data_IF_685269255868
#
_entry.id   IF_685269255868
#
_cell.length_a   1.000
_cell.length_b   1.000
_cell.length_c   1.000
_cell.angle_alpha   90.00
_cell.angle_beta   90.00
_cell.angle_gamma   90.00
#
_symmetry.space_group_name_H-M   'P 1'
#
loop_
_entity.id
_entity.type
_entity.pdbx_description
1 polymer ?
#
# COMPACT_ATOMS: atom_id res chain seq x y z
N UNK A 1 46.46 -9.84 -7.34
CA UNK A 1 45.35 -9.27 -6.43
C UNK A 1 45.57 -9.29 -4.80
N UNK A 2 45.49 -8.15 -4.53
CA UNK A 2 45.61 -7.74 -2.93
C UNK A 2 44.54 -8.48 -2.31
N UNK A 3 44.42 -8.83 -0.69
CA UNK A 3 43.22 -9.33 -0.36
C UNK A 3 42.45 -8.87 0.11
N UNK A 4 42.82 -7.29 -0.15
CA UNK A 4 41.90 -6.24 -0.04
C UNK A 4 41.00 -5.88 -1.27
N UNK A 5 41.57 -5.82 -2.23
CA UNK A 5 41.25 -5.81 -3.29
C UNK A 5 40.41 -6.67 -3.79
N UNK A 6 40.21 -7.99 -3.57
CA UNK A 6 39.15 -9.00 -3.49
C UNK A 6 38.11 -9.04 -2.43
N UNK A 7 38.40 -8.53 -1.33
CA UNK A 7 37.22 -7.98 -0.60
C UNK A 7 36.11 -6.59 -1.44
N UNK A 8 37.38 -5.97 -1.59
CA UNK A 8 36.68 -4.70 -2.21
C UNK A 8 35.28 -5.12 -3.57
N UNK A 9 36.08 -5.91 -3.87
CA UNK A 9 35.41 -7.00 -5.41
C UNK A 9 34.27 -7.34 -4.94
N UNK A 10 34.06 -8.40 -4.05
CA UNK A 10 33.04 -8.99 -3.34
C UNK A 10 32.04 -8.17 -3.04
N UNK A 11 32.57 -7.09 -2.15
CA UNK A 11 31.16 -6.02 -1.63
C UNK A 11 30.67 -5.58 -2.74
N UNK A 12 31.45 -5.01 -3.73
CA UNK A 12 30.82 -4.15 -4.71
C UNK A 12 29.72 -5.21 -5.43
N UNK A 13 30.45 -6.46 -5.73
CA UNK A 13 29.59 -7.23 -6.41
C UNK A 13 27.72 -7.92 -5.24
N UNK A 14 28.23 -7.73 -5.01
CA UNK A 14 26.89 -8.42 -3.37
C UNK A 14 26.51 -6.94 -3.41
N UNK A 15 26.77 -5.74 -3.59
CA UNK A 15 25.74 -4.53 -3.55
C UNK A 15 25.18 -4.20 -4.39
N UNK A 16 25.91 -4.59 -5.61
CA UNK A 16 25.36 -4.17 -7.20
C UNK A 16 23.87 -5.42 -7.34
N UNK A 17 24.62 -6.79 -6.67
CA UNK A 17 23.12 -7.67 -6.99
C UNK A 17 21.96 -8.02 -5.80
N UNK A 18 22.40 -6.93 -4.98
CA UNK A 18 20.67 -6.48 -3.79
C UNK A 18 20.28 -5.16 -4.27
N UNK A 19 20.80 -4.40 -5.49
CA UNK A 19 20.20 -3.08 -5.74
C UNK A 19 19.57 -3.87 -7.34
N UNK A 20 20.16 -4.71 -7.64
CA UNK A 20 19.53 -5.09 -8.77
C UNK A 20 18.63 -5.99 -8.34
N UNK A 21 18.42 -6.91 -7.72
CA UNK A 21 17.48 -7.65 -6.80
C UNK A 21 16.55 -6.84 -6.84
N UNK A 22 16.41 -5.79 -5.68
CA UNK A 22 15.43 -4.90 -5.17
C UNK A 22 14.87 -4.00 -6.35
N UNK A 23 15.92 -3.50 -7.57
CA UNK A 23 14.53 -3.15 -8.73
C UNK A 23 13.70 -4.17 -9.14
N UNK A 24 14.59 -5.25 -9.15
CA UNK A 24 13.77 -6.49 -10.09
C UNK A 24 12.75 -6.83 -9.42
N UNK A 25 12.47 -7.34 -7.95
CA UNK A 25 11.69 -7.36 -7.11
C UNK A 25 10.39 -5.92 -7.56
N UNK A 26 11.16 -4.80 -7.42
CA UNK A 26 9.66 -4.15 -7.61
C UNK A 26 9.01 -3.64 -8.99
N UNK A 27 9.90 -4.64 -10.22
CA UNK A 27 9.43 -4.16 -11.39
C UNK A 27 8.67 -5.62 -11.80
N UNK A 28 9.07 -6.61 -11.16
CA UNK A 28 8.48 -7.84 -11.37
C UNK A 28 7.32 -8.52 -10.67
N UNK A 29 7.28 -7.69 -9.08
CA UNK A 29 6.62 -8.38 -8.32
C UNK A 29 5.66 -7.06 -7.72
N UNK A 30 5.39 -5.64 -8.26
CA UNK A 30 4.66 -4.81 -8.06
C UNK A 30 3.81 -5.24 -7.81
N UNK A 31 3.06 -5.87 -6.82
CA UNK A 31 1.54 -6.19 -6.96
C UNK A 31 0.42 -5.43 -6.92
N UNK A 32 -0.88 -5.83 -6.72
CA UNK A 32 -1.79 -4.77 -6.12
C UNK A 32 -2.76 -3.59 -7.04
N UNK A 33 -1.80 -2.72 -7.78
CA UNK A 33 -2.53 -1.85 -9.11
C UNK A 33 -2.93 -2.22 -10.51
N UNK A 34 -2.13 -3.40 -10.38
CA UNK A 34 -2.21 -3.84 -11.65
C UNK A 34 -3.45 -5.11 -11.40
N UNK A 35 -3.77 -5.68 -10.64
CA UNK A 35 -4.91 -6.39 -10.26
C UNK A 35 -6.19 -5.60 -10.24
N UNK A 36 -6.51 -4.40 -9.61
CA UNK A 36 -7.43 -3.11 -9.98
C UNK A 36 -7.81 -2.99 -11.21
N UNK A 37 -6.59 -2.72 -11.65
CA UNK A 37 -6.85 -2.46 -13.27
C UNK A 37 -7.36 -3.57 -14.49
N UNK A 38 -6.85 -4.80 -13.89
CA UNK A 38 -6.81 -5.62 -14.76
C UNK A 38 -8.26 -6.69 -14.66
N UNK A 39 -9.23 -6.26 -13.02
CA UNK A 39 -10.74 -6.51 -12.88
C UNK A 39 -11.70 -5.74 -13.76
N UNK A 40 -11.12 -3.93 -13.41
CA UNK A 40 -11.62 -3.36 -14.27
C UNK A 40 -11.92 -3.41 -15.64
N UNK A 41 -11.00 -3.89 -16.74
CA UNK A 41 -10.47 -4.33 -17.64
C UNK A 41 -11.38 -5.36 -18.30
N UNK A 42 -11.44 -6.22 -17.24
CA UNK A 42 -12.25 -7.33 -17.35
C UNK A 42 -13.91 -7.49 -17.31
N UNK A 43 -14.61 -6.43 -16.57
CA UNK A 43 -15.37 -6.09 -15.82
C UNK A 43 -15.93 -4.68 -17.39
N UNK A 44 -15.38 -4.47 -18.00
CA UNK A 44 -15.45 -3.44 -18.88
C UNK A 44 -16.03 -4.14 -20.44
N UNK A 45 -14.69 -5.59 -20.50
CA UNK A 45 -14.44 -5.96 -21.91
C UNK A 45 -15.72 -7.14 -21.61
N UNK A 46 -15.82 -8.12 -20.74
CA UNK A 46 -16.72 -9.25 -20.62
C UNK A 46 -18.54 -8.97 -20.47
N UNK A 47 -18.61 -7.90 -19.42
CA UNK A 47 -20.04 -7.94 -19.10
C UNK A 47 -20.19 -6.61 -20.39
N UNK A 48 -21.17 -6.56 -20.88
CA UNK A 48 -21.49 -5.98 -22.15
C UNK A 48 -22.44 -4.47 -21.31
N UNK A 49 -21.63 -4.16 -20.35
CA UNK A 49 -22.60 -2.84 -20.07
C UNK A 49 -22.84 -1.82 -20.52
N UNK A 50 -24.50 -1.36 -20.54
CA UNK A 50 -24.85 0.11 -20.76
C UNK A 50 -23.89 1.32 -20.24
N UNK A 51 -24.23 2.11 -21.32
CA UNK A 51 -23.47 3.35 -21.00
C UNK A 51 -24.26 3.66 -19.80
N UNK A 52 -25.40 3.72 -19.10
CA UNK A 52 -25.46 4.02 -17.67
C UNK A 52 -25.10 2.80 -16.60
N UNK A 53 -24.97 1.59 -16.68
CA UNK A 53 -24.32 0.93 -16.09
C UNK A 53 -22.73 1.62 -15.64
N UNK A 54 -21.87 1.89 -17.25
CA UNK A 54 -20.36 2.42 -17.20
C UNK A 54 -21.06 3.87 -15.99
N UNK A 55 -21.26 4.68 -16.43
CA UNK A 55 -21.50 5.35 -15.56
C UNK A 55 -21.32 5.44 -14.16
N UNK A 56 -22.55 4.34 -13.90
CA UNK A 56 -22.56 4.05 -12.59
C UNK A 56 -21.49 3.60 -11.57
N UNK A 57 -20.68 2.68 -12.41
CA UNK A 57 -19.34 1.96 -11.95
C UNK A 57 -18.18 3.17 -11.67
N UNK A 58 -18.36 3.82 -12.84
CA UNK A 58 -17.29 5.22 -13.02
C UNK A 58 -17.49 6.23 -11.22
N UNK A 59 -18.71 5.94 -11.03
CA UNK A 59 -18.63 7.52 -10.17
C UNK A 59 -18.61 6.40 -8.93
N UNK A 60 -18.77 5.02 -8.65
CA UNK A 60 -18.37 4.11 -7.59
C UNK A 60 -17.07 4.01 -7.55
N UNK A 61 -16.44 4.01 -8.26
CA UNK A 61 -14.73 3.52 -8.77
C UNK A 61 -14.08 5.53 -8.06
N UNK A 62 -14.51 6.25 -8.21
CA UNK A 62 -13.89 7.71 -7.81
C UNK A 62 -13.98 7.66 -6.63
N UNK A 63 -15.44 8.15 -6.40
CA UNK A 63 -15.80 7.63 -4.78
C UNK A 63 -14.55 7.00 -3.52
N UNK A 64 -14.42 5.47 -4.19
CA UNK A 64 -13.65 4.78 -3.76
C UNK A 64 -11.95 4.90 -3.39
N UNK A 65 -11.62 5.55 -4.52
CA UNK A 65 -10.67 6.41 -4.87
C UNK A 65 -9.95 7.24 -4.34
N UNK A 66 -10.99 8.16 -4.39
CA UNK A 66 -10.76 9.56 -3.42
C UNK A 66 -10.88 9.10 -1.69
N UNK A 67 -11.66 8.11 -1.29
CA UNK A 67 -12.08 7.78 -0.22
C UNK A 67 -10.86 6.94 0.33
N UNK A 68 -10.18 6.17 -0.39
CA UNK A 68 -8.84 5.16 -0.07
C UNK A 68 -7.70 6.24 0.14
N UNK A 69 -7.83 7.12 -0.76
CA UNK A 69 -6.63 8.20 -0.99
C UNK A 69 -6.61 8.90 0.41
N UNK A 70 -7.59 9.18 1.32
CA UNK A 70 -7.55 10.10 2.20
C UNK A 70 -7.67 9.52 3.51
N UNK A 71 -7.89 7.96 3.40
CA UNK A 71 -7.79 7.00 4.61
C UNK A 71 -6.24 6.43 4.49
N UNK A 72 -5.48 6.29 3.44
CA UNK A 72 -4.05 6.11 3.22
C UNK A 72 -3.22 7.20 3.85
N UNK A 73 -3.19 7.98 3.51
CA UNK A 73 -3.10 9.77 4.10
C UNK A 73 -2.83 9.73 5.50
N UNK A 74 -4.38 9.24 5.80
CA UNK A 74 -4.68 9.18 7.31
C UNK A 74 -3.91 7.97 8.10
N UNK A 75 -3.83 6.68 7.49
CA UNK A 75 -2.95 6.13 8.07
C UNK A 75 -0.99 6.22 8.14
N UNK A 76 -1.11 6.61 7.02
CA UNK A 76 0.32 7.44 7.24
C UNK A 76 1.16 7.85 8.64
N UNK A 77 -0.36 9.09 8.72
CA UNK A 77 0.03 10.28 9.71
C UNK A 77 -0.32 9.29 11.14
N UNK A 78 -0.95 7.92 11.08
CA UNK A 78 -1.71 7.69 12.36
C UNK A 78 0.07 6.86 12.92
N UNK A 79 0.54 6.11 11.87
CA UNK A 79 1.97 5.23 11.77
C UNK A 79 2.91 6.43 12.19
N UNK A 80 3.21 7.48 11.62
CA UNK A 80 4.15 8.45 11.89
C UNK A 80 3.95 8.91 13.95
N UNK A 81 2.83 9.22 13.82
CA UNK A 81 2.22 9.42 15.45
C UNK A 81 2.80 8.19 16.76
N UNK A 82 2.39 6.98 16.01
CA UNK A 82 2.89 5.75 16.96
C UNK A 82 4.30 6.05 17.09
N UNK A 83 5.17 5.80 16.19
CA UNK A 83 6.35 5.77 16.06
C UNK A 83 6.83 7.28 16.97
N UNK A 84 6.09 8.24 16.79
CA UNK A 84 6.78 9.81 18.15
C UNK A 84 6.27 8.97 19.38
N UNK A 85 5.20 8.28 19.68
CA UNK A 85 4.35 7.77 21.23
C UNK A 85 5.68 6.99 21.36
N UNK A 86 5.98 5.88 20.91
CA UNK A 86 7.32 5.11 21.08
C UNK A 86 8.78 5.50 21.35
N UNK A 87 8.80 6.73 20.55
CA UNK A 87 10.22 7.49 21.00
C UNK A 87 9.84 7.88 22.16
N UNK A 88 8.80 8.57 22.57
CA UNK A 88 8.87 9.35 24.27
C UNK A 88 8.58 8.51 25.44
N UNK A 89 7.76 7.47 24.99
CA UNK A 89 7.55 6.52 25.86
C UNK A 89 8.33 5.70 26.63
N UNK A 90 9.48 5.36 25.44
CA UNK A 90 10.42 4.09 25.48
C UNK A 90 9.70 3.12 25.68
N UNK A 91 8.64 2.68 25.92
CA UNK A 91 7.75 1.49 26.10
C UNK A 91 6.45 1.11 25.87
N UNK A 92 5.32 0.47 26.74
CA UNK A 92 4.12 0.28 26.08
C UNK A 92 3.56 1.23 26.81
N UNK A 93 3.20 2.56 26.87
CA UNK A 93 2.60 3.52 27.77
C UNK A 93 1.30 4.17 27.27
N UNK A 94 0.43 4.72 27.81
CA UNK A 94 -0.95 5.50 27.82
C UNK A 94 -0.87 6.51 26.11
N UNK A 95 0.22 6.76 25.74
CA UNK A 95 0.34 6.82 24.60
C UNK A 95 0.57 6.62 23.34
N UNK A 96 1.49 5.25 23.46
CA UNK A 96 1.61 4.27 22.63
C UNK A 96 0.46 3.41 22.50
N UNK A 97 -0.47 3.56 23.30
CA UNK A 97 -2.30 2.34 23.77
C UNK A 97 -2.79 3.77 22.97
N UNK A 98 -3.05 4.78 22.95
CA UNK A 98 -3.67 5.34 22.18
C UNK A 98 -3.32 5.70 20.86
N UNK A 99 -2.18 5.53 20.17
CA UNK A 99 -1.65 5.47 19.15
C UNK A 99 -2.08 4.57 18.33
N UNK A 100 -1.86 3.29 19.42
CA UNK A 100 -2.54 1.78 18.67
C UNK A 100 -3.93 1.98 18.12
N UNK A 101 -4.44 2.22 19.04
CA UNK A 101 -6.16 2.61 18.78
C UNK A 101 -6.61 3.22 17.57
N UNK A 102 -6.08 4.08 17.69
CA UNK A 102 -5.77 5.02 16.31
C UNK A 102 -5.58 4.60 15.02
N UNK A 103 -4.65 3.89 15.06
CA UNK A 103 -3.74 2.99 13.92
C UNK A 103 -5.33 1.65 13.76
N UNK A 104 -5.57 1.11 14.59
CA UNK A 104 -6.55 -0.02 14.71
C UNK A 104 -8.07 0.35 13.86
N UNK A 105 -8.49 2.25 14.50
CA UNK A 105 -9.47 2.35 13.97
C UNK A 105 -9.18 2.85 12.17
N UNK A 106 -8.49 3.28 12.08
CA UNK A 106 -7.85 3.81 10.61
C UNK A 106 -8.25 2.69 9.80
N UNK A 107 -7.60 1.71 10.25
CA UNK A 107 -7.52 -0.03 9.42
C UNK A 107 -8.69 -0.47 8.91
N UNK A 108 -9.75 -0.25 10.11
CA UNK A 108 -10.94 -1.24 10.45
C UNK A 108 -12.32 -0.01 9.28
N UNK A 109 -11.60 1.40 8.92
CA UNK A 109 -12.22 2.19 8.23
C UNK A 109 -11.85 1.47 6.66
N UNK A 110 -10.59 1.63 6.41
CA UNK A 110 -10.31 1.01 5.11
C UNK A 110 -10.78 -0.31 4.74
N UNK A 111 -11.30 -0.95 5.88
CA UNK A 111 -11.36 -2.56 5.50
C UNK A 111 -12.59 -2.57 4.95
N UNK A 112 -13.59 -1.61 5.61
CA UNK A 112 -15.30 -1.16 5.77
C UNK A 112 -15.17 -0.73 4.25
N UNK A 113 -14.73 0.40 4.03
CA UNK A 113 -14.57 0.77 2.85
C UNK A 113 -14.23 0.13 1.69
N UNK A 114 -13.57 -0.97 1.64
CA UNK A 114 -13.19 -1.62 0.52
C UNK A 114 -14.35 -3.00 0.35
N UNK A 115 -14.36 -2.93 1.14
CA UNK A 115 -16.06 -4.23 1.62
C UNK A 115 -17.17 -3.32 0.95
N UNK A 116 -17.36 -2.21 1.29
CA UNK A 116 -18.72 -1.09 0.54
C UNK A 116 -18.41 -0.97 -0.80
N UNK A 117 -17.13 -0.85 -0.92
CA UNK A 117 -17.23 -0.53 -2.81
C UNK A 117 -17.22 -1.97 -3.31
N UNK A 118 -16.96 -2.98 -2.75
CA UNK A 118 -16.88 -4.78 -3.42
C UNK A 118 -18.38 -4.94 -3.62
N UNK A 119 -19.37 -4.57 -2.90
CA UNK A 119 -20.80 -4.53 -2.70
C UNK A 119 -21.55 -3.53 -3.44
N UNK A 120 -21.16 -2.52 -3.54
CA UNK A 120 -21.70 -1.37 -4.42
C UNK A 120 -21.27 -1.91 -6.39
N UNK A 121 -20.38 -2.54 -6.28
CA UNK A 121 -20.29 -2.78 -7.57
C UNK A 121 -21.12 -3.84 -7.71
#
# INVERSE_FOLDING_TARGET
>A
MNWTTRLILIALVAFAAALGGTYAGRVLFAPERQSETELHALLHSELELDAAQEAKIEAIEQRFATRRKALELEMRAANAHLAEAMEVEHGYGPQVTAAIDHTHKVMGEMQKETLEHLFAM
#
